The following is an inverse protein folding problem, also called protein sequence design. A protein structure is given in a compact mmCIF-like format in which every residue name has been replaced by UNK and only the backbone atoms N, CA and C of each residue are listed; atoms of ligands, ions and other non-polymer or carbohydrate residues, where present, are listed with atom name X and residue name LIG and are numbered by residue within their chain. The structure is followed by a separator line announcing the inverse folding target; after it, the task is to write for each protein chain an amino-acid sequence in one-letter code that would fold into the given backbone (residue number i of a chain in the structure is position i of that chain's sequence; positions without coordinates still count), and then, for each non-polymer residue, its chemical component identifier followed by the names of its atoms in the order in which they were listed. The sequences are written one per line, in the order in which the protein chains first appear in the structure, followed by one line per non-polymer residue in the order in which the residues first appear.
data_IF_655927315577
#
_entry.id   IF_655927315577
#
_cell.length_a   1.000
_cell.length_b   1.000
_cell.length_c   1.000
_cell.angle_alpha   90.00
_cell.angle_beta   90.00
_cell.angle_gamma   90.00
#
_symmetry.space_group_name_H-M   'P 1'
#
loop_
_entity.id
_entity.type
_entity.pdbx_description
1 polymer ?
#
# COMPACT_ATOMS: atom_id res chain seq x y z
N UNK A 1 -0.94 -11.47 -12.88
CA UNK A 1 -0.85 -11.69 -11.73
C UNK A 1 -1.80 -11.86 -10.64
N UNK A 2 -2.03 -12.44 -9.63
CA UNK A 2 -2.46 -12.49 -8.43
C UNK A 2 -2.52 -12.14 -7.48
N UNK A 3 -1.36 -11.53 -7.17
CA UNK A 3 -0.71 -11.45 -6.07
C UNK A 3 0.20 -10.25 -5.50
N UNK A 4 0.30 -9.47 -4.81
CA UNK A 4 1.65 -8.49 -4.35
C UNK A 4 2.13 -8.09 -3.09
N UNK A 5 3.30 -8.63 -2.79
CA UNK A 5 3.62 -8.51 -1.34
C UNK A 5 4.44 -7.04 -0.92
N UNK A 6 4.32 -6.38 -0.33
CA UNK A 6 4.98 -5.07 -0.26
C UNK A 6 5.67 -5.22 1.22
N UNK A 7 7.15 -5.36 1.35
CA UNK A 7 7.85 -5.48 2.13
C UNK A 7 8.54 -3.67 2.65
N UNK A 8 9.14 -4.22 3.97
CA UNK A 8 9.72 -2.86 4.33
C UNK A 8 10.32 -2.95 6.33
N UNK A 9 11.42 -2.70 5.84
CA UNK A 9 12.71 -2.98 7.56
C UNK A 9 12.08 -4.41 7.77
N UNK A 10 12.36 -5.42 6.59
CA UNK A 10 11.87 -6.88 7.28
C UNK A 10 10.70 -7.57 6.89
N UNK A 11 9.62 -6.68 7.15
CA UNK A 11 8.55 -6.69 7.63
C UNK A 11 7.30 -6.90 6.19
N UNK A 12 6.43 -7.67 6.27
CA UNK A 12 5.17 -7.36 5.65
C UNK A 12 4.48 -6.06 5.61
N UNK A 13 4.53 -5.72 5.45
CA UNK A 13 3.73 -4.42 5.51
C UNK A 13 2.09 -4.50 4.59
N UNK A 14 1.86 -5.13 3.51
CA UNK A 14 0.95 -5.19 2.68
C UNK A 14 0.90 -6.99 1.74
N UNK A 15 -0.38 -7.70 1.40
CA UNK A 15 -0.35 -8.33 0.49
C UNK A 15 -1.62 -8.50 0.19
N UNK A 16 -1.85 -8.39 -1.23
CA UNK A 16 -3.20 -8.72 -1.45
C UNK A 16 -2.84 -8.20 -3.49
N UNK A 17 -3.93 -8.33 -4.04
CA UNK A 17 -4.19 -8.18 -5.60
C UNK A 17 -4.10 -6.87 -5.66
N UNK A 18 -2.83 -6.58 -7.23
CA UNK A 18 -2.19 -4.94 -7.50
C UNK A 18 -4.18 -3.94 -7.13
N UNK A 19 -4.92 -4.60 -7.84
CA UNK A 19 -6.20 -3.54 -7.52
C UNK A 19 -6.72 -3.46 -6.30
N UNK A 20 -6.96 -4.62 -5.37
CA UNK A 20 -7.14 -4.22 -3.74
C UNK A 20 -6.10 -3.12 -3.34
N UNK A 21 -4.61 -3.42 -3.13
CA UNK A 21 -3.53 -2.37 -2.98
C UNK A 21 -4.00 -0.88 -3.92
N UNK A 22 -4.33 -0.90 -5.00
CA UNK A 22 -4.71 0.48 -5.33
C UNK A 22 -6.00 0.98 -4.94
N UNK A 23 -6.96 0.51 -4.71
CA UNK A 23 -7.99 1.12 -4.05
C UNK A 23 -7.98 1.54 -2.23
N UNK A 24 -7.12 0.27 -1.76
CA UNK A 24 -6.69 1.06 -0.45
C UNK A 24 -6.36 1.94 -0.08
N UNK A 25 -5.54 2.16 -1.20
CA UNK A 25 -4.13 3.12 -0.96
C UNK A 25 -4.80 4.57 -1.72
N UNK A 26 -5.92 4.53 -2.81
CA UNK A 26 -6.06 5.60 -3.36
C UNK A 26 -5.31 5.95 -3.97
N UNK A 27 -4.70 5.36 -4.98
CA UNK A 27 -3.38 5.20 -6.03
C UNK A 27 -4.14 4.56 -7.41
N UNK A 28 -3.38 5.02 -8.56
CA UNK A 28 -3.50 4.71 -9.76
C UNK A 28 -2.51 3.83 -9.50
N UNK A 29 -1.41 4.29 -9.38
CA UNK A 29 -0.40 2.63 -9.84
C UNK A 29 0.07 2.31 -8.66
N UNK A 30 1.27 0.78 -8.98
CA UNK A 30 1.82 0.45 -7.63
C UNK A 30 2.92 1.12 -7.22
N UNK A 31 3.49 2.07 -8.37
CA UNK A 31 4.73 2.75 -7.63
C UNK A 31 4.28 3.78 -6.69
N UNK A 32 2.88 4.37 -6.74
CA UNK A 32 2.84 5.21 -5.77
C UNK A 32 2.10 4.53 -4.10
N UNK A 33 1.79 3.71 -4.60
CA UNK A 33 1.36 2.37 -3.20
C UNK A 33 2.88 2.12 -2.66
N UNK A 34 3.53 2.01 -3.46
CA UNK A 34 5.06 1.46 -2.82
C UNK A 34 5.68 2.66 -2.34
N UNK A 35 5.74 3.86 -2.75
CA UNK A 35 6.32 5.16 -2.61
C UNK A 35 5.45 5.27 -0.54
N UNK A 36 4.07 5.09 -0.73
CA UNK A 36 3.68 5.73 0.73
C UNK A 36 4.13 4.66 1.73
N UNK A 37 3.86 3.39 1.68
CA UNK A 37 4.85 2.27 2.40
C UNK A 37 6.62 2.76 2.71
N UNK A 38 6.91 2.78 1.92
CA UNK A 38 8.35 3.45 1.85
C UNK A 38 8.46 4.31 2.64
N UNK A 39 7.67 5.84 2.81
CA UNK A 39 7.52 6.81 3.11
C UNK A 39 7.10 7.12 4.31
N UNK A 40 5.84 6.03 4.94
CA UNK A 40 5.34 5.92 5.91
C UNK A 40 3.94 6.27 6.31
N UNK A 41 4.00 7.27 4.47
CA UNK A 41 2.65 7.57 4.45
C UNK A 41 1.17 7.19 4.23
N UNK A 42 1.64 5.74 4.08
CA UNK A 42 0.17 4.81 4.25
C UNK A 42 -0.78 5.07 5.34
N UNK A 43 -1.92 5.51 5.22
CA UNK A 43 -3.17 5.67 5.20
C UNK A 43 -3.28 7.42 5.57
N UNK A 44 -3.91 7.45 4.23
CA UNK A 44 -4.87 8.82 4.48
C UNK A 44 -5.59 8.74 5.46
N UNK A 45 -5.71 9.59 6.63
CA UNK A 45 -6.24 9.59 7.58
C UNK A 45 -7.92 10.01 7.19
N UNK A 46 -8.56 9.14 6.98
CA UNK A 46 -10.04 9.07 6.72
C UNK A 46 -10.46 8.36 7.82
N UNK A 47 -10.13 8.06 9.24
CA UNK A 47 -11.05 8.15 10.25
C UNK A 47 -10.64 9.02 11.75
N UNK A 48 -11.41 9.79 11.84
CA UNK A 48 -11.20 10.61 13.15
C UNK A 48 -11.50 9.64 14.01
N UNK A 49 -10.55 9.41 15.19
CA UNK A 49 -10.08 9.56 16.18
C UNK A 49 -8.70 9.20 17.21
#
# INVERSE_FOLDING_TARGET
CERVIIMKRGHIEDDDTPQRLLVRYGRQTLEEVFLDVARGRGETREAAQ
#
